data_IF_618856240582
#
_entry.id   IF_618856240582
#
_cell.length_a   1.000
_cell.length_b   1.000
_cell.length_c   1.000
_cell.angle_alpha   90.00
_cell.angle_beta   90.00
_cell.angle_gamma   90.00
#
_symmetry.space_group_name_H-M   'P 1'
#
loop_
_entity.id
_entity.type
_entity.pdbx_description
1 polymer ?
#
# COMPACT_ATOMS: atom_id res chain seq x y z
N UNK A 1 -17.19 10.96 -9.76
CA UNK A 1 -16.18 11.60 -10.53
C UNK A 1 -15.05 11.09 -10.70
N UNK A 2 -14.74 10.39 -11.61
CA UNK A 2 -13.02 9.81 -11.45
C UNK A 2 -11.97 10.54 -12.03
N UNK A 3 -12.35 11.85 -12.61
CA UNK A 3 -11.58 12.79 -13.22
C UNK A 3 -11.35 13.56 -12.11
N UNK A 4 -11.84 14.18 -11.09
CA UNK A 4 -11.38 15.17 -10.29
C UNK A 4 -11.00 14.39 -8.98
N UNK A 5 -10.41 14.81 -7.87
CA UNK A 5 -10.20 14.52 -6.83
C UNK A 5 -11.08 14.33 -5.92
N UNK A 6 -11.34 13.41 -4.60
CA UNK A 6 -12.04 12.39 -3.58
C UNK A 6 -12.37 13.61 -2.92
N UNK A 7 -13.35 14.02 -3.40
CA UNK A 7 -14.25 15.10 -2.11
C UNK A 7 -14.13 14.63 -0.52
N UNK A 8 -13.62 13.40 -0.53
CA UNK A 8 -13.85 13.00 1.18
C UNK A 8 -12.36 11.89 1.61
N UNK A 9 -11.81 12.29 0.66
CA UNK A 9 -9.91 11.73 0.79
C UNK A 9 -10.62 9.79 1.30
N UNK A 10 -11.34 9.15 1.17
CA UNK A 10 -11.99 7.88 1.29
C UNK A 10 -10.66 6.77 0.63
N UNK A 11 -10.50 7.69 -0.89
CA UNK A 11 -9.39 6.55 -1.53
C UNK A 11 -7.67 6.71 -1.35
N UNK A 12 -7.20 7.82 -1.17
CA UNK A 12 -5.94 8.17 -0.27
C UNK A 12 -5.66 7.65 0.76
N UNK A 13 -7.10 7.50 2.12
CA UNK A 13 -6.96 6.93 3.09
C UNK A 13 -6.73 5.35 3.01
N UNK A 14 -7.43 5.12 2.13
CA UNK A 14 -7.74 3.37 2.09
C UNK A 14 -6.41 2.65 1.48
N UNK A 15 -5.48 3.61 0.50
CA UNK A 15 -4.50 3.71 -0.41
C UNK A 15 -3.21 3.54 0.63
N UNK A 16 -3.23 4.20 1.76
CA UNK A 16 -2.14 4.37 2.82
C UNK A 16 -1.87 3.31 3.98
N UNK A 17 -3.41 3.09 4.27
CA UNK A 17 -3.93 1.81 5.12
C UNK A 17 -2.80 0.23 4.00
N UNK A 18 -3.99 -0.03 3.15
CA UNK A 18 -2.75 -1.12 1.83
C UNK A 18 -1.82 -0.52 1.94
N UNK A 19 -0.87 0.29 2.02
CA UNK A 19 0.65 0.27 1.89
C UNK A 19 1.46 -0.11 3.31
N UNK A 20 0.54 0.28 4.09
CA UNK A 20 1.04 -0.15 5.64
C UNK A 20 1.13 -1.87 5.58
N UNK A 21 -0.04 -2.35 5.27
CA UNK A 21 -0.14 -3.49 5.10
C UNK A 21 0.62 -4.65 4.45
N UNK A 22 0.72 -4.01 3.04
CA UNK A 22 2.06 -4.29 2.33
C UNK A 22 3.48 -4.29 2.66
N UNK A 23 3.58 -3.29 3.54
CA UNK A 23 4.99 -3.21 4.58
C UNK A 23 5.15 -4.05 5.51
N UNK A 24 4.35 -4.61 5.69
CA UNK A 24 4.41 -5.33 6.86
C UNK A 24 4.24 -6.69 6.33
N UNK A 25 4.12 -7.27 5.17
CA UNK A 25 4.08 -8.41 4.38
C UNK A 25 5.61 -8.32 3.98
N UNK A 26 6.05 -7.40 3.87
CA UNK A 26 7.50 -7.17 3.13
C UNK A 26 8.43 -7.57 4.48
N UNK A 27 9.88 -8.06 4.38
CA UNK A 27 11.01 -7.97 4.75
C UNK A 27 11.26 -6.92 5.78
N UNK A 28 11.37 -6.17 6.96
CA UNK A 28 12.37 -5.02 7.37
C UNK A 28 13.59 -4.86 6.65
N UNK A 29 13.96 -3.48 6.27
CA UNK A 29 15.19 -3.38 5.74
C UNK A 29 15.99 -3.63 7.36
N UNK A 30 17.17 -4.32 6.94
CA UNK A 30 17.98 -4.72 8.33
C UNK A 30 18.61 -3.04 9.22
N UNK A 31 18.47 -1.70 8.28
CA UNK A 31 18.87 -0.73 8.95
C UNK A 31 17.91 0.07 9.87
N UNK A 32 18.40 0.58 10.78
CA UNK A 32 17.19 1.19 11.22
C UNK A 32 16.52 2.32 10.89
N UNK A 33 17.61 3.63 10.14
CA UNK A 33 16.71 4.55 9.97
C UNK A 33 16.38 4.11 8.39
N UNK A 34 16.14 3.61 7.47
CA UNK A 34 15.56 2.87 6.37
C UNK A 34 14.91 2.29 6.87
N UNK A 35 14.57 1.60 7.82
CA UNK A 35 13.31 1.09 8.41
C UNK A 35 12.56 1.93 8.61
N UNK A 36 12.46 3.32 9.56
CA UNK A 36 11.57 4.73 9.58
C UNK A 36 11.49 5.26 8.79
N UNK A 37 12.30 5.33 7.48
CA UNK A 37 12.00 6.04 6.60
C UNK A 37 10.79 5.48 5.31
N UNK A 38 10.96 3.62 5.41
CA UNK A 38 9.57 3.26 4.65
C UNK A 38 8.92 3.03 5.37
N UNK A 39 8.46 3.07 7.16
CA UNK A 39 7.34 3.58 7.94
C UNK A 39 6.36 4.92 7.63
N UNK A 40 7.50 5.96 7.15
CA UNK A 40 7.26 7.61 7.09
C UNK A 40 6.50 7.73 5.67
N UNK A 41 6.95 6.66 4.27
CA UNK A 41 6.30 6.94 3.28
C UNK A 41 4.70 6.39 2.72
N UNK A 42 4.28 5.98 3.54
CA UNK A 42 2.95 5.65 3.54
C UNK A 42 1.92 6.71 3.63
N UNK A 43 2.58 7.46 4.76
CA UNK A 43 2.02 8.72 5.01
C UNK A 43 1.55 10.40 4.29
N UNK A 44 3.05 9.81 3.61
CA UNK A 44 3.69 11.21 2.93
C UNK A 44 3.52 10.48 1.40
N UNK A 45 2.51 9.42 0.37
CA UNK A 45 2.04 8.92 0.11
C UNK A 45 0.61 9.46 0.26
N UNK A 46 0.11 8.93 0.99
CA UNK A 46 -1.39 9.39 1.70
C UNK A 46 -1.89 10.86 1.01
N UNK A 47 -1.28 11.70 1.75
CA UNK A 47 -1.03 12.95 1.17
C UNK A 47 -0.59 13.53 0.35
N UNK A 48 0.05 13.06 -0.70
CA UNK A 48 0.82 13.07 -1.93
C UNK A 48 -0.60 13.04 -2.75
N UNK A 49 -1.64 11.47 -2.68
CA UNK A 49 -2.91 11.26 -3.55
C UNK A 49 -4.24 11.76 -3.18
N UNK A 50 -4.41 12.66 -2.05
CA UNK A 50 -4.94 13.68 -1.87
C UNK A 50 -5.84 14.61 -2.91
N UNK A 51 -4.50 15.05 -3.64
CA UNK A 51 -4.44 16.03 -5.04
C UNK A 51 -4.38 15.47 -6.06
N UNK A 52 -4.48 13.79 -5.86
CA UNK A 52 -4.72 13.15 -7.45
C UNK A 52 -6.46 13.13 -8.04
N UNK A 53 -6.11 12.82 -9.51
CA UNK A 53 -7.29 12.28 -9.44
C UNK A 53 -7.94 11.20 -9.20
N UNK A 54 -9.15 11.27 -8.55
CA UNK A 54 -9.61 9.99 -8.19
C UNK A 54 -9.85 8.71 -8.71
N UNK A 55 -9.45 8.79 -10.36
CA UNK A 55 -9.62 7.46 -10.92
C UNK A 55 -8.45 6.76 -11.20
N UNK A 56 -7.21 7.53 -10.93
CA UNK A 56 -6.27 7.30 -10.76
C UNK A 56 -5.75 6.65 -9.20
N UNK A 57 -5.88 7.20 -8.18
CA UNK A 57 -5.77 7.03 -6.78
C UNK A 57 -6.69 5.24 -6.67
N UNK A 58 -7.66 5.07 -7.19
CA UNK A 58 -8.68 4.24 -7.47
C UNK A 58 -8.12 3.36 -8.45
N UNK A 59 -7.24 3.10 -9.09
CA UNK A 59 -6.43 2.71 -10.16
C UNK A 59 -5.50 1.61 -8.86
N UNK A 60 -4.53 2.90 -8.46
CA UNK A 60 -3.57 2.38 -7.52
C UNK A 60 -4.10 1.30 -6.32
N UNK A 61 -4.92 2.04 -5.79
CA UNK A 61 -5.32 0.78 -4.41
C UNK A 61 -6.05 -0.29 -5.11
N UNK A 62 -6.76 -0.65 -6.19
CA UNK A 62 -7.27 -2.19 -6.45
C UNK A 62 -5.86 -2.74 -6.93
N UNK A 63 -5.33 -2.19 -7.91
CA UNK A 63 -3.69 -2.60 -7.94
C UNK A 63 -3.02 -3.12 -6.73
N UNK A 64 -2.45 -2.40 -6.10
CA UNK A 64 -1.76 -2.61 -4.53
C UNK A 64 -2.70 -3.69 -3.74
N UNK A 65 -3.84 -3.72 -3.92
CA UNK A 65 -4.94 -4.73 -2.78
C UNK A 65 -4.76 -6.15 -3.71
N UNK A 66 -4.66 -6.75 -4.52
CA UNK A 66 -4.07 -7.77 -5.91
C UNK A 66 -3.05 -7.61 -5.22
N UNK A 67 -2.24 -6.78 -5.23
CA UNK A 67 -0.65 -7.70 -5.31
C UNK A 67 -0.38 -8.07 -3.90
N UNK A 68 -0.98 -7.40 -3.00
CA UNK A 68 -0.81 -8.00 -1.44
C UNK A 68 -1.40 -9.18 -1.14
N UNK A 69 -2.61 -9.58 -1.93
CA UNK A 69 -3.27 -10.75 -1.76
C UNK A 69 -2.71 -11.68 -2.61
N UNK A 70 -1.81 -11.49 -3.59
CA UNK A 70 -1.15 -12.22 -4.42
C UNK A 70 0.25 -13.05 -3.70
N UNK A 71 0.82 -12.12 -3.29
CA UNK A 71 1.95 -12.11 -1.94
C UNK A 71 1.74 -12.65 -0.99
N UNK A 72 0.71 -12.40 -0.62
CA UNK A 72 0.16 -12.96 1.23
C UNK A 72 -0.24 -15.05 0.71
N UNK A 73 -0.72 -15.15 -0.56
CA UNK A 73 -0.94 -16.48 -1.18
C UNK A 73 0.31 -17.19 -1.23
N UNK A 74 1.53 -16.63 -2.04
CA UNK A 74 2.91 -17.21 -2.13
C UNK A 74 3.34 -17.31 -1.00
N UNK A 75 3.50 -16.46 0.02
CA UNK A 75 4.05 -16.65 1.24
C UNK A 75 4.02 -18.10 1.91
N UNK A 76 2.40 -17.86 2.12
CA UNK A 76 1.92 -18.96 2.66
C UNK A 76 2.03 -20.46 2.34
N UNK A 77 1.98 -20.69 0.83
CA UNK A 77 2.56 -21.19 0.02
C UNK A 77 4.23 -21.59 0.65
N UNK A 78 5.19 -21.02 0.07
CA UNK A 78 6.30 -21.33 0.63
C UNK A 78 6.43 -21.56 1.87
N UNK A 79 5.65 -21.27 3.18
CA UNK A 79 5.95 -21.84 4.58
C UNK A 79 5.05 -23.31 4.54
N UNK A 80 3.88 -23.28 3.72
CA UNK A 80 3.71 -24.57 4.02
C UNK A 80 4.02 -25.51 3.02
N UNK A 81 5.06 -25.31 2.51
CA UNK A 81 5.74 -26.41 1.74
C UNK A 81 6.98 -26.12 1.67
N UNK A 82 7.32 -25.56 2.77
CA UNK A 82 8.95 -25.44 3.85
C UNK A 82 8.76 -26.78 4.97
N UNK A 83 7.63 -26.85 5.26
CA UNK A 83 7.73 -28.00 6.66
C UNK A 83 8.00 -29.46 6.11
#
# INVERSE_FOLDING_TARGET
DLSVKDPYFVLPLIMGISMLVQQKLNPAPPDPIQAKVMMALPFVFTFFFAFFPSGLVLYWVVNNILSITQQWIITKRIEAGGS
#
